data_IF_690707555834
#
_entry.id   IF_690707555834
#
_cell.length_a   1.000
_cell.length_b   1.000
_cell.length_c   1.000
_cell.angle_alpha   90.00
_cell.angle_beta   90.00
_cell.angle_gamma   90.00
#
_symmetry.space_group_name_H-M   'P 1'
#
loop_
_entity.id
_entity.type
_entity.pdbx_description
1 polymer ?
#
# COMPACT_ATOMS: atom_id res chain seq x y z
N UNK A 1 4.78 17.57 2.91
CA UNK A 1 4.77 16.03 3.55
C UNK A 1 3.22 15.96 4.24
N UNK A 2 3.15 16.96 5.20
CA UNK A 2 1.65 16.72 6.11
C UNK A 2 0.44 16.78 5.12
N UNK A 3 0.37 17.55 4.79
CA UNK A 3 -1.00 17.40 3.59
C UNK A 3 -1.01 16.25 3.28
N UNK A 4 -0.19 15.34 2.40
CA UNK A 4 -0.73 14.40 1.64
C UNK A 4 -0.74 13.23 2.57
N UNK A 5 0.14 13.38 3.73
CA UNK A 5 0.04 12.24 5.08
C UNK A 5 -1.65 12.14 5.28
N UNK A 6 -2.20 13.59 5.88
CA UNK A 6 -3.69 13.32 6.18
C UNK A 6 -4.59 13.20 5.52
N UNK A 7 -4.40 13.38 3.49
CA UNK A 7 -5.15 12.87 2.82
C UNK A 7 -4.95 11.18 2.83
N UNK A 8 -3.47 10.76 2.79
CA UNK A 8 -3.37 9.35 2.72
C UNK A 8 -4.46 8.78 3.88
N UNK A 9 -4.60 9.16 5.50
CA UNK A 9 -5.14 8.71 6.59
C UNK A 9 -6.91 8.71 5.57
N UNK A 10 -7.18 9.95 5.04
CA UNK A 10 -8.60 9.99 4.71
C UNK A 10 -8.87 8.60 4.03
N UNK A 11 -8.38 8.75 2.49
CA UNK A 11 -7.85 8.07 1.83
C UNK A 11 -7.84 6.55 1.57
N UNK A 12 -6.99 5.85 2.93
CA UNK A 12 -7.16 4.99 3.54
C UNK A 12 -8.64 4.42 4.41
N UNK A 13 -9.57 5.34 5.11
CA UNK A 13 -10.59 5.26 5.61
C UNK A 13 -11.50 4.74 4.39
N UNK A 14 -11.49 5.57 3.03
CA UNK A 14 -12.58 5.33 2.17
C UNK A 14 -12.94 3.37 1.84
N UNK A 15 -12.03 3.36 1.69
CA UNK A 15 -12.47 1.20 1.76
C UNK A 15 -12.89 0.70 2.34
N UNK A 16 -12.79 1.45 3.71
CA UNK A 16 -13.60 0.88 5.32
C UNK A 16 -14.89 0.60 5.06
N UNK A 17 -15.35 1.69 3.73
CA UNK A 17 -16.67 2.11 4.04
C UNK A 17 -17.38 1.49 2.89
N UNK A 18 -16.41 0.75 1.56
CA UNK A 18 -16.49 0.64 0.40
C UNK A 18 -16.65 -1.01 0.04
N UNK A 19 -16.27 -1.61 0.74
CA UNK A 19 -16.18 -2.78 1.06
C UNK A 19 -16.53 -3.04 2.47
N UNK A 20 -16.87 -2.61 3.39
CA UNK A 20 -17.91 -3.06 4.46
C UNK A 20 -16.68 -3.64 5.52
N UNK A 21 -15.64 -2.66 5.48
CA UNK A 21 -14.75 -3.46 6.97
C UNK A 21 -15.13 -2.56 7.85
N UNK A 22 -15.18 -3.75 9.42
CA UNK A 22 -15.52 -3.40 10.38
C UNK A 22 -15.48 -1.72 10.86
N UNK A 23 -16.73 -0.93 10.82
CA UNK A 23 -16.56 0.67 11.24
C UNK A 23 -15.97 1.24 12.24
N UNK A 24 -15.75 0.26 13.48
CA UNK A 24 -15.67 0.49 14.65
C UNK A 24 -14.08 0.55 14.60
N UNK A 25 -12.86 0.42 13.55
CA UNK A 25 -11.51 -0.19 13.12
C UNK A 25 -11.10 1.05 12.20
N UNK A 26 -12.05 2.39 11.67
CA UNK A 26 -11.59 3.05 10.70
C UNK A 26 -10.39 3.83 11.23
N UNK A 27 -10.44 4.36 12.31
CA UNK A 27 -9.16 5.25 13.08
C UNK A 27 -7.99 4.59 13.07
N UNK A 28 -7.29 3.11 12.76
CA UNK A 28 -6.74 1.90 13.13
C UNK A 28 -6.06 2.01 11.27
N UNK A 29 -7.63 1.81 10.52
CA UNK A 29 -6.92 1.60 8.94
C UNK A 29 -6.66 3.18 8.43
N UNK A 30 -7.03 4.33 8.49
CA UNK A 30 -6.43 5.01 8.41
C UNK A 30 -4.93 5.56 8.61
N UNK A 31 -4.33 5.20 10.07
CA UNK A 31 -3.33 5.29 10.56
C UNK A 31 -2.65 4.62 9.69
N UNK A 32 -3.00 3.21 9.15
CA UNK A 32 -1.97 2.49 8.62
C UNK A 32 -1.30 3.12 6.92
N UNK A 33 -2.44 3.67 6.71
CA UNK A 33 -2.23 4.11 4.99
C UNK A 33 -1.26 5.83 5.19
N UNK A 34 -1.43 6.66 6.21
CA UNK A 34 -0.53 7.46 7.14
C UNK A 34 0.61 7.09 6.85
N UNK A 35 0.81 5.80 8.01
CA UNK A 35 1.80 5.48 8.24
C UNK A 35 2.93 5.03 6.93
N UNK A 36 1.86 4.41 6.28
CA UNK A 36 2.69 3.78 5.32
C UNK A 36 2.99 4.70 4.23
N UNK A 37 2.19 5.95 3.73
CA UNK A 37 2.26 7.18 2.78
C UNK A 37 3.64 7.56 3.74
N UNK A 38 3.83 8.24 4.91
CA UNK A 38 5.28 8.63 5.88
C UNK A 38 6.21 7.79 5.31
N UNK A 39 5.97 6.58 5.18
CA UNK A 39 7.61 5.67 4.75
C UNK A 39 7.78 5.93 3.75
N UNK A 40 6.64 6.00 2.71
CA UNK A 40 6.72 6.39 1.31
C UNK A 40 7.44 7.42 1.19
N UNK A 41 7.05 8.66 1.36
CA UNK A 41 7.70 10.10 1.19
C UNK A 41 9.39 9.70 1.99
N UNK A 42 9.38 9.79 2.43
CA UNK A 42 11.03 9.57 4.09
C UNK A 42 11.85 8.91 2.73
N UNK A 43 11.48 7.60 2.46
CA UNK A 43 12.12 6.27 1.43
C UNK A 43 12.52 7.49 0.06
N UNK A 44 10.93 7.92 -0.49
CA UNK A 44 11.57 8.69 -1.55
C UNK A 44 12.36 10.09 -1.88
N UNK A 45 12.57 10.58 -0.59
CA UNK A 45 13.43 11.62 -0.54
C UNK A 45 14.40 11.72 -0.55
N UNK A 46 15.11 9.96 -0.10
CA UNK A 46 16.76 9.07 0.17
C UNK A 46 16.52 8.85 -1.49
N UNK A 47 15.82 8.27 -1.98
CA UNK A 47 15.80 7.27 -3.12
C UNK A 47 15.54 7.95 -4.66
N UNK A 48 14.82 8.97 -4.60
CA UNK A 48 14.32 9.64 -5.64
C UNK A 48 13.33 8.12 -6.32
N UNK A 49 13.47 7.40 -5.72
CA UNK A 49 13.02 6.03 -6.98
C UNK A 49 10.99 5.63 -6.50
N UNK A 50 10.56 5.86 -7.28
CA UNK A 50 9.19 5.63 -7.02
C UNK A 50 8.82 4.09 -6.51
N UNK A 51 9.56 2.74 -7.32
CA UNK A 51 9.31 1.64 -7.18
C UNK A 51 9.81 1.42 -6.31
N UNK A 52 10.72 1.72 -5.01
CA UNK A 52 11.52 1.40 -3.93
C UNK A 52 11.32 2.16 -2.86
N UNK A 53 10.48 3.17 -2.73
CA UNK A 53 9.75 4.06 -1.85
C UNK A 53 7.98 3.46 -1.71
N UNK A 54 7.65 2.92 -3.09
CA UNK A 54 6.36 2.07 -2.80
C UNK A 54 6.32 0.76 -2.41
N UNK A 55 7.57 -0.04 -2.46
CA UNK A 55 8.19 -0.82 -1.87
C UNK A 55 8.09 -1.72 -0.08
N UNK A 56 8.78 -0.12 0.13
CA UNK A 56 8.93 0.41 1.52
C UNK A 56 7.66 0.68 2.31
N UNK A 57 6.56 1.44 1.43
CA UNK A 57 5.61 1.63 2.27
C UNK A 57 4.48 0.72 2.68
N UNK A 58 4.43 -0.53 1.60
CA UNK A 58 3.97 -1.72 1.30
C UNK A 58 4.32 -2.55 2.53
N UNK A 59 5.66 -2.59 2.78
CA UNK A 59 6.26 -3.50 3.67
C UNK A 59 6.18 -2.67 5.29
N UNK A 60 5.58 -1.58 5.38
CA UNK A 60 5.13 -1.41 6.33
C UNK A 60 3.79 -1.31 6.70
N UNK A 61 3.13 -1.44 5.38
CA UNK A 61 1.61 -1.74 5.29
C UNK A 61 1.36 -3.15 6.19
N UNK A 62 2.17 -3.96 5.86
CA UNK A 62 2.28 -5.90 5.69
C UNK A 62 2.54 -5.35 7.36
N UNK A 63 3.63 -5.05 7.93
CA UNK A 63 4.35 -5.24 9.24
C UNK A 63 2.91 -4.29 10.74
N UNK A 64 1.93 -3.36 9.73
CA UNK A 64 1.02 -3.03 10.94
C UNK A 64 -0.02 -3.48 10.67
N UNK A 65 -0.30 -4.27 9.93
CA UNK A 65 -1.22 -4.88 9.08
C UNK A 65 -1.00 -6.70 10.52
N UNK A 66 -0.54 -7.36 9.83
CA UNK A 66 -0.02 -8.11 10.77
C UNK A 66 0.35 -8.00 12.39
N UNK A 67 0.43 -6.98 12.83
CA UNK A 67 0.24 -6.51 13.87
C UNK A 67 -1.08 -5.91 14.41
N UNK A 68 -1.43 -5.45 14.09
CA UNK A 68 -2.94 -5.24 14.36
C UNK A 68 -3.94 -5.91 14.39
N UNK A 69 -3.67 -6.97 13.51
CA UNK A 69 -4.37 -8.18 13.57
C UNK A 69 -4.48 -8.96 14.64
N UNK A 70 -2.89 -9.22 15.14
CA UNK A 70 -2.93 -9.60 16.44
C UNK A 70 -3.51 -9.40 17.42
N UNK A 71 -3.46 -7.78 17.60
CA UNK A 71 -3.75 -7.09 18.93
C UNK A 71 -5.44 -6.68 18.90
N UNK A 72 -5.52 -6.78 17.76
CA UNK A 72 -7.46 -6.44 17.59
C UNK A 72 -8.44 -7.71 17.29
N UNK A 73 -7.24 -8.72 17.31
CA UNK A 73 -8.01 -10.18 16.84
C UNK A 73 -8.98 -10.23 16.01
N UNK A 74 -8.73 -10.15 14.92
CA UNK A 74 -8.98 -9.47 13.51
C UNK A 74 -8.12 -9.96 12.36
N UNK A 75 -8.52 -10.13 11.11
CA UNK A 75 -8.07 -10.95 10.30
C UNK A 75 -6.64 -9.37 9.26
N UNK A 76 -5.92 -9.51 9.15
CA UNK A 76 -4.95 -8.50 8.78
C UNK A 76 -4.94 -8.00 7.83
N UNK A 77 -5.93 -9.07 6.57
CA UNK A 77 -5.96 -8.32 5.70
C UNK A 77 -7.42 -7.09 5.47
N UNK A 78 -7.89 -7.04 6.19
CA UNK A 78 -8.55 -5.40 7.14
C UNK A 78 -7.69 -4.81 6.74
N UNK A 79 -6.46 -4.52 7.56
CA UNK A 79 -5.74 -3.25 7.62
C UNK A 79 -4.53 -3.23 6.24
N UNK A 80 -4.46 -4.55 5.70
CA UNK A 80 -4.30 -4.45 4.37
C UNK A 80 -4.36 -3.65 3.22
N UNK A 81 -6.14 -4.16 3.05
CA UNK A 81 -6.62 -3.57 1.95
C UNK A 81 -7.07 -2.09 2.34
N UNK A 82 -7.25 -1.29 3.12
CA UNK A 82 -7.54 -0.19 3.57
C UNK A 82 -6.18 0.37 3.78
N UNK A 83 -4.57 0.02 3.71
CA UNK A 83 -3.58 1.28 4.07
C UNK A 83 -2.65 0.74 2.86
N UNK A 84 -3.21 -0.11 1.54
CA UNK A 84 -2.03 -0.08 -0.10
C UNK A 84 -2.94 1.08 -0.35
N UNK A 85 -4.31 1.45 -0.40
CA UNK A 85 -4.94 2.21 -0.85
C UNK A 85 -4.07 3.79 -1.85
N UNK A 86 -3.11 4.26 -0.69
CA UNK A 86 -2.26 5.66 -1.31
C UNK A 86 -0.88 4.99 -2.03
N UNK A 87 -0.71 3.36 -2.16
CA UNK A 87 0.70 3.15 -3.16
C UNK A 87 0.17 2.84 -4.05
N UNK A 88 -1.30 2.31 -4.50
CA UNK A 88 -1.58 1.68 -5.42
C UNK A 88 -1.32 2.74 -7.09
N UNK A 89 -1.06 2.52 -7.57
CA UNK A 89 -0.17 3.36 -9.00
C UNK A 89 -0.99 3.48 -10.27
N UNK A 90 -2.63 4.22 -9.74
CA UNK A 90 -3.60 4.12 -10.18
C UNK A 90 -3.70 5.36 -11.33
N UNK A 91 -2.74 6.37 -10.81
CA UNK A 91 -2.69 7.68 -11.97
C UNK A 91 -1.73 7.02 -12.75
N UNK A 92 -0.46 6.30 -12.45
CA UNK A 92 0.57 5.94 -13.82
C UNK A 92 -0.83 4.72 -14.83
N UNK A 93 -1.11 3.86 -13.65
CA UNK A 93 -2.04 2.89 -14.89
C UNK A 93 -3.08 3.89 -15.71
N UNK A 94 -3.68 4.94 -14.78
CA UNK A 94 -5.12 5.56 -15.67
C UNK A 94 -3.81 6.47 -17.42
N UNK A 95 -2.66 7.16 -16.78
CA UNK A 95 -1.98 7.51 -17.97
C UNK A 95 -1.70 6.51 -19.10
N UNK A 96 -1.48 5.45 -18.48
CA UNK A 96 -1.08 4.23 -18.86
C UNK A 96 -2.16 4.18 -20.87
N UNK A 97 -3.44 3.88 -20.24
CA UNK A 97 -4.92 3.70 -21.32
C UNK A 97 -4.80 4.89 -21.55
N UNK A 98 -5.32 6.02 -21.33
CA UNK A 98 -4.88 7.22 -22.01
C UNK A 98 -4.29 7.44 -22.89
N UNK A 99 -2.77 6.99 -23.02
CA UNK A 99 -1.81 7.03 -24.20
C UNK A 99 -1.82 5.80 -24.83
N UNK A 100 -2.39 5.07 -24.69
CA UNK A 100 -2.95 3.65 -25.66
C UNK A 100 -4.46 4.34 -26.37
N UNK A 101 -5.39 5.16 -26.05
CA UNK A 101 -6.22 5.62 -26.62
C UNK A 101 -5.87 6.94 -27.76
N UNK A 102 -4.86 7.71 -26.82
CA UNK A 102 -4.19 8.50 -28.04
C UNK A 102 -3.20 8.04 -28.69
N UNK A 103 -2.74 7.14 -29.16
CA UNK A 103 -2.04 6.16 -30.15
C UNK A 103 -0.21 6.07 -29.43
N UNK A 104 -0.27 6.85 -28.58
CA UNK A 104 1.03 7.48 -28.01
C UNK A 104 1.26 6.54 -27.26
N UNK A 105 1.89 5.15 -28.16
CA UNK A 105 2.84 3.85 -27.57
C UNK A 105 4.38 4.36 -26.68
N UNK A 106 5.10 4.91 -27.00
CA UNK A 106 6.23 5.45 -26.48
C UNK A 106 5.34 5.78 -24.76
N UNK A 107 4.81 6.56 -24.53
CA UNK A 107 4.33 7.38 -22.92
C UNK A 107 3.69 5.60 -22.74
N UNK A 108 2.34 5.38 -23.19
CA UNK A 108 1.85 4.32 -22.96
C UNK A 108 2.93 3.08 -22.24
N UNK A 109 4.04 2.66 -22.97
CA UNK A 109 4.64 1.80 -22.65
C UNK A 109 5.85 2.28 -21.31
N UNK A 110 5.99 3.41 -21.35
CA UNK A 110 7.12 4.24 -19.81
C UNK A 110 5.86 4.31 -18.75
N UNK A 111 4.84 4.21 -18.95
CA UNK A 111 3.96 4.55 -17.95
C UNK A 111 2.98 2.74 -17.65
N UNK A 112 3.36 2.41 -18.15
CA UNK A 112 2.33 0.48 -18.08
C UNK A 112 3.72 -0.33 -17.60
N UNK A 113 5.21 0.42 -18.06
CA UNK A 113 6.28 -0.24 -17.24
C UNK A 113 6.32 0.65 -15.73
N UNK A 114 6.32 1.11 -15.63
CA UNK A 114 5.98 1.74 -14.03
C UNK A 114 4.98 1.82 -13.23
N UNK A 115 3.89 1.61 -13.84
CA UNK A 115 2.58 0.90 -13.06
C UNK A 115 2.56 -0.57 -12.79
N UNK A 116 3.66 -1.19 -13.63
CA UNK A 116 3.93 -2.68 -13.26
C UNK A 116 4.95 -2.90 -12.29
N UNK A 117 5.67 -2.47 -12.13
CA UNK A 117 6.71 -2.38 -11.65
C UNK A 117 6.61 -1.91 -9.97
N UNK A 118 5.71 -0.76 -9.82
CA UNK A 118 5.35 -0.72 -8.61
C UNK A 118 4.29 -1.43 -8.10
N UNK A 119 3.01 -1.80 -9.09
CA UNK A 119 2.15 -2.56 -8.42
C UNK A 119 3.15 -4.23 -8.15
N UNK A 120 3.76 -4.64 -8.79
CA UNK A 120 4.57 -5.92 -8.54
C UNK A 120 5.58 -5.41 -7.08
N UNK A 121 6.22 -4.22 -6.36
CA UNK A 121 6.82 -3.54 -6.01
C UNK A 121 5.93 -4.08 -4.71
N UNK A 122 4.63 -3.31 -4.37
CA UNK A 122 3.61 -3.30 -3.28
C UNK A 122 2.78 -4.31 -3.53
N UNK A 123 2.79 -5.02 -4.09
CA UNK A 123 2.43 -6.71 -3.76
C UNK A 123 3.34 -7.62 -3.02
N UNK A 124 5.16 -7.50 -3.69
CA UNK A 124 5.59 -8.03 -2.87
C UNK A 124 6.32 -7.68 -1.69
N UNK A 125 6.31 -6.53 -1.57
CA UNK A 125 6.36 -5.62 -0.16
C UNK A 125 5.25 -6.43 1.30
N UNK A 126 3.93 -6.31 0.76
CA UNK A 126 3.06 -7.46 1.81
C UNK A 126 3.75 -8.32 1.82
N UNK A 127 3.57 -9.21 0.52
CA UNK A 127 3.72 -10.89 0.79
C UNK A 127 4.64 -11.07 1.47
N UNK A 128 5.85 -10.93 1.36
CA UNK A 128 7.21 -10.81 2.08
C UNK A 128 7.07 -10.92 3.64
N UNK A 129 6.16 -9.20 4.34
CA UNK A 129 6.25 -9.30 5.64
C UNK A 129 4.86 -10.28 6.08
N UNK A 130 4.14 -10.89 5.47
CA UNK A 130 2.76 -12.01 5.95
C UNK A 130 3.61 -13.13 5.54
N UNK A 131 4.99 -13.54 4.92
CA UNK A 131 5.31 -14.93 4.88
C UNK A 131 6.18 -14.62 6.28
N UNK A 132 6.89 -14.00 6.22
CA UNK A 132 8.04 -13.59 7.63
C UNK A 132 6.98 -14.11 9.11
N UNK A 133 5.87 -13.02 8.90
CA UNK A 133 5.09 -13.51 10.42
C UNK A 133 4.32 -14.81 10.62
N UNK A 134 3.81 -15.07 9.42
CA UNK A 134 3.27 -16.50 9.26
C UNK A 134 4.50 -17.62 9.65
N UNK A 135 5.98 -17.61 9.31
CA UNK A 135 6.89 -18.15 9.59
C UNK A 135 7.05 -18.49 11.11
N UNK A 136 7.27 -16.97 11.67
CA UNK A 136 7.54 -16.80 12.84
C UNK A 136 6.55 -17.54 14.39
N UNK A 137 5.06 -17.59 13.10
CA UNK A 137 3.99 -18.05 14.41
C UNK A 137 4.15 -19.55 14.10
N UNK A 138 4.27 -19.72 13.22
CA UNK A 138 4.75 -21.49 12.66
C UNK A 138 5.78 -22.25 14.36
N UNK A 139 6.43 -21.55 13.87
CA UNK A 139 8.06 -21.69 15.04
C UNK A 139 7.55 -21.53 16.31
N UNK A 140 7.08 -20.45 16.86
CA UNK A 140 6.36 -20.50 18.40
C UNK A 140 6.25 -21.26 18.92
N UNK A 141 4.61 -21.89 17.56
CA UNK A 141 3.75 -22.55 18.37
C UNK A 141 4.22 -24.20 18.67
N UNK A 142 5.50 -24.35 17.96
CA UNK A 142 6.46 -25.76 18.24
C UNK A 142 7.07 -25.59 19.18
#
# INVERSE_FOLDING_TARGET
MVRQVILAFFGSIFPVILFNIDRKKLIWNGLCGALAWTVYLLSFELTKNTVMSSFMGAFTVGIYSETMARKLKTPAMEFSIAGIFPLVPGMTAYKTITYIVEQNFIQAFAFGIQTLAVAGAVGFGIMLVATVFRFFSRVVKE
#
